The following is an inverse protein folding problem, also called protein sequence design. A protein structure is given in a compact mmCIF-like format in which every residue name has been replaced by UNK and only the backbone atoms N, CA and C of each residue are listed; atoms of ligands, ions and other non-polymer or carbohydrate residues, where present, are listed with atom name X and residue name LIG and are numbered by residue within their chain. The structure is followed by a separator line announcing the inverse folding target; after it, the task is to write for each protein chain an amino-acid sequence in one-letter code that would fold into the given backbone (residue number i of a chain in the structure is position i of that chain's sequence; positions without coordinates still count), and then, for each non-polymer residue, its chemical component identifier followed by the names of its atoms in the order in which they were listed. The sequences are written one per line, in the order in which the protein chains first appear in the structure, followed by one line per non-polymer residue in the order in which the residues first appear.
data_IF_469880424641
#
_entry.id   IF_469880424641
#
_cell.length_a   1.000
_cell.length_b   1.000
_cell.length_c   1.000
_cell.angle_alpha   90.00
_cell.angle_beta   90.00
_cell.angle_gamma   90.00
#
_symmetry.space_group_name_H-M   'P 1'
#
loop_
_entity.id
_entity.type
_entity.pdbx_description
1 polymer ?
#
# COMPACT_ATOMS: atom_id res chain seq x y z
N UNK A 1 24.12 9.80 46.05
CA UNK A 1 24.78 11.54 46.46
C UNK A 1 26.16 11.69 45.61
N UNK A 2 25.94 12.11 44.73
CA UNK A 2 26.01 13.38 43.73
C UNK A 2 27.47 13.62 43.98
N UNK A 3 27.91 13.84 42.90
CA UNK A 3 28.84 15.30 42.76
C UNK A 3 29.04 15.22 41.27
N UNK A 4 28.28 15.74 40.49
CA UNK A 4 28.46 16.44 38.90
C UNK A 4 29.12 17.55 38.51
N UNK A 5 29.89 17.45 37.54
CA UNK A 5 30.29 18.38 35.99
C UNK A 5 30.16 18.06 35.04
N UNK A 6 28.92 18.83 34.41
CA UNK A 6 28.72 18.58 33.17
C UNK A 6 29.76 19.18 32.14
N UNK A 7 29.55 18.72 30.76
CA UNK A 7 30.32 19.06 29.88
C UNK A 7 29.49 18.94 28.44
N UNK A 8 28.80 20.27 28.07
CA UNK A 8 27.78 19.99 26.73
C UNK A 8 29.16 20.19 25.67
N UNK A 9 28.82 19.35 25.03
CA UNK A 9 29.32 19.66 23.90
C UNK A 9 28.26 19.62 22.76
N UNK A 10 27.94 20.73 22.25
CA UNK A 10 26.61 21.36 20.97
C UNK A 10 27.43 20.94 19.37
N UNK A 11 27.45 20.18 18.76
CA UNK A 11 27.42 20.63 17.09
C UNK A 11 26.84 20.26 16.59
N UNK A 12 25.50 20.22 15.95
CA UNK A 12 25.36 19.90 14.69
C UNK A 12 25.26 18.81 13.78
N UNK A 13 24.90 17.54 13.75
CA UNK A 13 24.45 16.67 13.04
C UNK A 13 24.24 17.38 11.46
N UNK A 14 25.12 17.43 10.74
CA UNK A 14 24.64 17.95 9.09
C UNK A 14 25.60 16.65 8.41
N UNK A 15 23.83 15.30 7.95
CA UNK A 15 23.80 14.12 7.18
C UNK A 15 24.27 14.74 5.41
N UNK A 16 25.23 14.95 5.51
CA UNK A 16 25.55 15.01 3.81
C UNK A 16 25.48 13.72 3.01
N UNK A 17 24.08 13.28 2.26
CA UNK A 17 24.35 12.25 1.48
C UNK A 17 25.01 12.68 0.34
N UNK A 18 26.17 12.09 -0.32
CA UNK A 18 26.93 13.11 -1.53
C UNK A 18 26.41 11.54 -2.46
N UNK A 19 25.89 11.29 -3.52
CA UNK A 19 26.17 10.57 -4.85
C UNK A 19 26.66 10.46 -5.91
N UNK A 20 27.06 9.04 -6.32
CA UNK A 20 27.92 8.54 -7.34
C UNK A 20 28.15 9.39 -8.31
N UNK A 21 29.85 9.69 -8.52
CA UNK A 21 30.19 10.02 -10.13
C UNK A 21 31.68 9.15 -10.43
N UNK A 22 31.33 8.33 -11.03
CA UNK A 22 32.78 7.98 -11.64
C UNK A 22 33.35 8.62 -12.56
N UNK A 23 35.12 8.16 -12.13
CA UNK A 23 36.10 8.66 -13.02
C UNK A 23 37.20 7.71 -12.69
N UNK A 24 37.58 6.64 -13.95
CA UNK A 24 38.60 6.25 -13.84
C UNK A 24 39.99 6.96 -14.58
N UNK A 25 41.13 6.74 -13.12
CA UNK A 25 42.43 7.11 -14.08
C UNK A 25 43.53 6.07 -13.74
N UNK A 26 44.23 5.55 -14.12
CA UNK A 26 45.06 4.46 -14.02
C UNK A 26 46.22 5.09 -13.32
N UNK A 27 47.34 5.09 -12.65
CA UNK A 27 48.33 4.93 -12.31
C UNK A 27 48.78 3.73 -11.69
N UNK A 28 50.04 3.28 -12.41
CA UNK A 28 50.81 2.04 -11.91
C UNK A 28 50.99 1.93 -10.31
N UNK A 29 50.91 0.98 -9.79
CA UNK A 29 51.74 0.63 -8.35
C UNK A 29 50.65 0.27 -7.79
N UNK A 30 50.85 -1.43 -7.24
CA UNK A 30 50.05 -2.53 -6.48
C UNK A 30 48.93 -1.74 -5.65
N UNK A 31 47.81 -2.54 -6.52
CA UNK A 31 46.32 -2.11 -6.28
C UNK A 31 45.91 -4.19 -6.35
N UNK A 32 45.52 -4.61 -5.36
CA UNK A 32 44.47 -5.61 -5.29
C UNK A 32 42.75 -5.09 -5.37
N UNK A 33 42.78 -6.05 -5.91
CA UNK A 33 41.26 -5.81 -7.12
C UNK A 33 40.08 -6.04 -5.56
N UNK A 34 39.36 -5.29 -5.39
CA UNK A 34 38.22 -5.22 -4.85
C UNK A 34 37.20 -5.36 -5.80
N UNK A 35 36.50 -6.22 -5.70
CA UNK A 35 35.29 -6.93 -6.64
C UNK A 35 34.10 -6.27 -5.64
N UNK A 36 33.26 -5.53 -6.61
CA UNK A 36 32.05 -4.82 -6.00
C UNK A 36 31.58 -5.74 -4.95
N UNK A 37 31.32 -5.48 -3.66
CA UNK A 37 30.21 -5.29 -2.75
C UNK A 37 30.14 -3.78 -2.25
N UNK A 38 28.67 -3.28 -2.57
CA UNK A 38 27.92 -1.96 -1.85
C UNK A 38 27.92 -2.23 -0.49
N UNK A 39 29.32 -1.88 -0.03
CA UNK A 39 29.09 -1.75 1.69
C UNK A 39 29.52 -0.36 2.01
N UNK A 40 28.43 0.72 2.81
CA UNK A 40 28.21 1.55 3.23
C UNK A 40 28.94 1.59 4.62
N UNK A 41 30.45 2.67 5.15
CA UNK A 41 31.06 2.69 5.87
C UNK A 41 30.98 3.96 6.62
N UNK A 42 30.31 4.34 7.94
CA UNK A 42 29.89 5.37 8.29
C UNK A 42 31.03 5.43 9.20
N UNK A 43 32.10 6.33 9.31
CA UNK A 43 33.31 6.10 10.57
C UNK A 43 33.36 7.76 10.56
N UNK A 44 33.33 8.58 11.85
CA UNK A 44 33.92 9.38 12.52
C UNK A 44 34.17 8.92 14.20
N UNK A 45 35.33 8.59 14.47
CA UNK A 45 35.94 9.02 16.22
C UNK A 45 37.03 8.90 15.75
N UNK A 46 38.05 9.75 16.17
CA UNK A 46 39.87 9.98 16.32
C UNK A 46 39.33 9.14 17.91
N UNK A 47 40.13 7.82 18.01
CA UNK A 47 40.50 7.59 19.14
C UNK A 47 42.08 7.60 19.04
N UNK A 48 42.49 7.49 20.57
CA UNK A 48 44.14 7.68 20.82
C UNK A 48 44.62 6.24 20.39
N UNK A 49 45.73 6.40 20.84
CA UNK A 49 46.66 5.25 20.38
C UNK A 49 46.69 4.27 20.83
N UNK A 50 46.84 3.24 19.83
CA UNK A 50 46.67 1.96 19.77
C UNK A 50 45.33 1.28 20.02
N UNK A 51 44.16 1.56 19.49
CA UNK A 51 42.89 1.11 18.99
C UNK A 51 42.49 0.82 17.79
N UNK A 52 42.47 -0.71 17.45
CA UNK A 52 42.05 -0.79 16.41
C UNK A 52 40.70 -0.84 16.21
N UNK A 53 39.97 -0.17 15.57
CA UNK A 53 38.46 -0.04 15.12
C UNK A 53 38.38 -1.51 14.40
N UNK A 54 37.51 -2.73 15.03
CA UNK A 54 37.60 -3.47 14.32
C UNK A 54 36.02 -3.60 13.88
N UNK A 55 35.85 -3.46 12.41
CA UNK A 55 34.81 -3.58 11.59
C UNK A 55 34.22 -5.19 11.90
N UNK A 56 32.81 -5.29 12.69
CA UNK A 56 32.14 -6.58 12.99
C UNK A 56 30.96 -7.06 11.61
N UNK A 57 31.36 -7.78 10.85
CA UNK A 57 30.49 -7.72 9.61
C UNK A 57 28.95 -8.41 10.44
N UNK A 58 28.38 -7.36 9.86
CA UNK A 58 26.76 -7.38 10.56
C UNK A 58 26.04 -8.69 9.95
N UNK A 59 25.63 -9.45 10.84
CA UNK A 59 25.29 -11.25 10.43
C UNK A 59 24.15 -11.17 10.93
N UNK A 60 23.19 -12.22 10.36
CA UNK A 60 21.86 -12.25 11.15
C UNK A 60 21.70 -13.81 10.93
N UNK A 61 21.68 -14.76 12.14
CA UNK A 61 21.13 -15.99 11.64
C UNK A 61 20.12 -16.10 12.55
N UNK A 62 18.80 -16.89 12.51
CA UNK A 62 18.27 -16.81 11.00
C UNK A 62 19.20 -16.03 9.93
N UNK A 63 18.84 -16.03 8.90
CA UNK A 63 19.41 -15.14 7.54
C UNK A 63 17.83 -14.32 7.54
N UNK A 64 17.73 -12.90 7.06
CA UNK A 64 16.55 -11.98 6.44
C UNK A 64 16.18 -13.18 5.37
N UNK A 65 14.86 -12.81 5.52
CA UNK A 65 14.15 -13.81 4.35
C UNK A 65 13.44 -12.61 3.46
N UNK A 66 13.31 -12.90 2.38
CA UNK A 66 11.79 -11.82 1.16
C UNK A 66 13.11 -10.59 1.18
N UNK A 67 13.97 -10.25 0.75
CA UNK A 67 14.74 -9.01 0.60
C UNK A 67 14.94 -8.14 1.84
N UNK A 68 14.71 -8.56 2.69
CA UNK A 68 15.58 -8.10 4.38
C UNK A 68 16.91 -8.19 4.54
N UNK A 69 17.05 -7.05 4.72
CA UNK A 69 18.47 -6.71 4.94
C UNK A 69 19.28 -6.56 6.46
N UNK A 70 20.37 -7.45 6.74
CA UNK A 70 20.75 -7.28 7.76
C UNK A 70 21.38 -6.26 8.47
N UNK A 71 20.72 -5.32 9.84
CA UNK A 71 20.94 -4.41 9.58
C UNK A 71 21.72 -4.24 11.42
N UNK A 72 21.62 -5.18 11.95
CA UNK A 72 22.69 -5.18 13.17
C UNK A 72 22.13 -6.65 13.44
N UNK A 73 23.54 -6.75 14.17
CA UNK A 73 23.00 -8.80 15.11
C UNK A 73 21.74 -9.64 15.18
N UNK A 74 21.69 -10.17 14.17
CA UNK A 74 19.82 -10.72 14.21
C UNK A 74 19.09 -9.98 13.97
N UNK A 75 19.23 -8.93 13.74
CA UNK A 75 18.21 -7.64 13.54
C UNK A 75 17.89 -7.21 11.90
N UNK A 76 16.78 -8.03 11.51
CA UNK A 76 16.39 -7.72 10.22
C UNK A 76 15.74 -6.51 9.61
N UNK A 77 15.86 -5.64 8.83
CA UNK A 77 15.10 -4.50 8.25
C UNK A 77 14.47 -5.49 7.55
N UNK A 78 13.05 -5.39 7.18
CA UNK A 78 12.28 -6.10 5.95
C UNK A 78 11.97 -4.59 5.19
N UNK A 79 11.47 -5.44 3.39
CA UNK A 79 11.00 -4.51 3.05
C UNK A 79 9.95 -3.80 3.26
N UNK A 80 9.74 -2.16 3.38
CA UNK A 80 8.80 -1.73 3.99
C UNK A 80 7.58 -2.04 3.21
N UNK A 81 6.31 -2.53 3.71
CA UNK A 81 4.95 -2.51 3.52
C UNK A 81 5.34 -3.51 2.82
N UNK A 82 5.81 -4.37 2.61
CA UNK A 82 5.74 -5.82 1.78
C UNK A 82 5.99 -7.04 2.99
N UNK A 83 6.70 -6.70 4.06
CA UNK A 83 7.42 -8.00 4.79
C UNK A 83 7.66 -7.61 6.29
N UNK A 84 7.03 -8.29 7.26
CA UNK A 84 7.27 -7.60 8.67
C UNK A 84 7.62 -9.49 9.50
N UNK A 85 7.98 -9.28 10.82
CA UNK A 85 8.36 -10.64 11.80
C UNK A 85 9.98 -10.17 11.60
N UNK A 86 10.32 -11.23 12.61
CA UNK A 86 11.93 -10.93 12.98
C UNK A 86 12.88 -11.15 11.82
N UNK A 87 12.35 -11.93 11.36
CA UNK A 87 13.28 -12.57 10.16
C UNK A 87 12.63 -12.07 8.74
N UNK A 88 11.39 -11.23 8.61
CA UNK A 88 10.63 -10.83 7.25
C UNK A 88 10.02 -11.95 6.62
N UNK A 89 9.66 -12.76 7.21
CA UNK A 89 8.98 -13.73 7.09
C UNK A 89 7.52 -13.96 6.62
N UNK A 90 6.94 -12.94 7.04
CA UNK A 90 5.53 -12.74 7.20
C UNK A 90 5.47 -11.62 6.77
N UNK A 91 4.19 -11.78 5.52
CA UNK A 91 3.74 -10.64 4.17
C UNK A 91 3.26 -9.66 5.15
N UNK A 92 2.85 -8.42 5.13
CA UNK A 92 2.24 -7.35 5.82
C UNK A 92 1.34 -7.49 4.91
N UNK A 93 0.31 -6.98 5.70
CA UNK A 93 -1.19 -7.20 5.29
C UNK A 93 -1.91 -5.92 6.01
N UNK A 94 -1.47 -4.86 5.41
CA UNK A 94 -2.58 -3.69 5.80
C UNK A 94 -4.35 -3.61 5.62
N UNK A 95 -4.85 -3.49 6.53
CA UNK A 95 -6.47 -3.89 6.84
C UNK A 95 -7.34 -3.23 7.18
N UNK A 96 -8.02 -2.15 6.96
CA UNK A 96 -8.91 -1.79 7.75
C UNK A 96 -10.08 -2.43 7.55
N UNK A 97 -10.34 -2.65 9.21
CA UNK A 97 -11.39 -3.85 9.71
C UNK A 97 -12.65 -3.62 10.17
N UNK A 98 -12.79 -1.68 10.05
CA UNK A 98 -13.84 -1.18 9.79
C UNK A 98 -14.63 -1.58 11.56
N UNK A 99 -14.24 -2.17 12.08
CA UNK A 99 -14.72 -2.07 13.76
C UNK A 99 -14.64 -1.36 14.72
N UNK A 100 -15.71 -0.17 13.96
CA UNK A 100 -15.25 0.76 14.90
C UNK A 100 -14.35 1.99 15.00
N UNK A 101 -13.43 1.67 14.12
CA UNK A 101 -12.19 2.03 13.47
C UNK A 101 -12.14 2.64 12.64
N UNK A 102 -11.72 3.99 11.90
CA UNK A 102 -10.96 3.95 10.38
C UNK A 102 -9.99 3.69 9.99
N UNK A 103 -8.80 3.46 11.25
CA UNK A 103 -7.29 3.03 11.04
C UNK A 103 -7.07 1.38 10.44
N UNK A 104 -6.57 1.28 9.93
CA UNK A 104 -5.71 0.60 9.35
C UNK A 104 -4.92 -0.83 10.99
N UNK A 105 -5.78 -1.91 10.64
CA UNK A 105 -4.83 -2.99 11.98
C UNK A 105 -3.49 -2.55 12.19
N UNK A 106 -2.84 -1.83 12.01
CA UNK A 106 -1.50 -1.35 12.80
C UNK A 106 -1.08 0.03 12.65
N UNK A 107 -1.99 1.11 12.39
CA UNK A 107 -2.17 2.51 12.51
C UNK A 107 -1.19 3.02 12.24
N UNK A 108 -0.83 2.88 10.60
CA UNK A 108 0.03 3.29 9.52
C UNK A 108 -0.55 4.29 8.67
N UNK A 109 -1.81 3.38 8.67
CA UNK A 109 -3.08 4.68 7.29
C UNK A 109 -4.36 4.96 8.09
N UNK A 110 -3.63 5.86 8.78
CA UNK A 110 -5.02 6.43 9.11
C UNK A 110 -5.86 7.44 8.59
N UNK A 111 -7.64 6.70 8.97
CA UNK A 111 -8.51 7.44 8.13
C UNK A 111 -9.25 8.43 8.86
N UNK A 112 -9.28 9.37 7.93
CA UNK A 112 -10.27 10.77 8.59
C UNK A 112 -11.60 10.36 7.68
N UNK A 113 -12.39 10.72 8.21
CA UNK A 113 -13.91 10.65 7.70
C UNK A 113 -14.62 11.89 7.06
N UNK A 114 -15.47 11.84 5.58
CA UNK A 114 -16.11 12.94 5.59
C UNK A 114 -17.51 13.02 5.26
N UNK A 115 -18.14 13.96 5.71
CA UNK A 115 -19.23 14.26 6.10
C UNK A 115 -20.22 12.92 7.37
N UNK A 116 -19.45 12.74 8.28
CA UNK A 116 -19.76 11.51 9.38
C UNK A 116 -19.94 10.32 8.88
N UNK A 117 -19.00 9.14 8.37
CA UNK A 117 -19.19 7.61 8.42
C UNK A 117 -19.68 7.25 9.84
N UNK A 118 -20.55 6.03 9.42
CA UNK A 118 -21.27 5.58 10.40
C UNK A 118 -20.76 4.16 10.35
N UNK A 119 -21.18 3.00 11.37
CA UNK A 119 -20.86 1.92 11.53
C UNK A 119 -22.28 0.84 11.55
N UNK A 120 -22.22 0.29 10.77
CA UNK A 120 -23.51 -0.83 10.90
C UNK A 120 -23.25 -2.41 11.57
N UNK A 121 -23.89 -2.86 11.90
CA UNK A 121 -24.13 -4.51 12.65
C UNK A 121 -25.27 -5.01 11.92
N UNK A 122 -25.12 -6.56 11.58
CA UNK A 122 -23.61 -7.04 11.50
C UNK A 122 -22.99 -6.61 10.63
N UNK A 123 -21.92 -6.72 10.52
CA UNK A 123 -20.89 -7.07 9.52
C UNK A 123 -21.01 -8.93 8.80
N UNK A 124 -20.26 -9.31 7.88
CA UNK A 124 -20.27 -10.44 6.93
C UNK A 124 -20.36 -11.40 8.18
N UNK A 125 -19.16 -11.36 8.69
CA UNK A 125 -19.05 -12.35 9.84
C UNK A 125 -20.32 -13.19 10.98
N UNK A 126 -21.19 -11.71 10.89
CA UNK A 126 -22.10 -11.98 12.02
C UNK A 126 -22.10 -11.33 13.43
N UNK A 127 -20.99 -10.63 13.20
CA UNK A 127 -20.68 -9.56 14.69
C UNK A 127 -19.55 -9.05 14.16
N UNK A 128 -19.09 -7.83 14.78
CA UNK A 128 -18.49 -6.62 15.00
C UNK A 128 -19.44 -5.77 13.95
N UNK A 129 -18.53 -4.66 13.29
CA UNK A 129 -19.20 -3.23 12.20
C UNK A 129 -18.93 -3.60 10.79
N UNK A 130 -19.40 -3.07 9.53
CA UNK A 130 -19.14 -2.49 8.80
C UNK A 130 -18.46 -0.75 8.95
N UNK A 131 -17.93 -0.18 7.92
CA UNK A 131 -17.99 1.30 7.26
C UNK A 131 -19.38 1.19 7.03
N UNK A 132 -20.46 2.18 7.41
CA UNK A 132 -21.66 2.26 6.44
C UNK A 132 -21.41 4.11 5.98
N UNK A 133 -21.36 3.81 4.61
CA UNK A 133 -21.45 5.17 3.71
C UNK A 133 -22.98 5.79 3.09
N UNK A 134 -23.06 6.66 3.41
CA UNK A 134 -24.57 7.06 2.63
C UNK A 134 -23.75 8.25 1.30
N UNK A 135 -24.51 7.65 0.15
CA UNK A 135 -24.02 8.24 -1.05
C UNK A 135 -24.68 9.78 -0.88
N UNK A 136 -25.95 9.92 -0.52
CA UNK A 136 -26.58 11.19 -0.86
C UNK A 136 -26.07 12.11 0.55
N UNK A 137 -25.51 11.77 1.11
CA UNK A 137 -24.52 12.43 2.22
C UNK A 137 -22.88 12.76 1.94
N UNK A 138 -22.38 12.27 0.63
CA UNK A 138 -21.09 12.42 0.31
C UNK A 138 -20.29 12.00 1.39
N UNK A 139 -21.10 11.02 1.64
CA UNK A 139 -19.66 9.91 3.15
C UNK A 139 -18.59 9.32 2.53
N UNK A 140 -17.34 9.37 2.99
CA UNK A 140 -16.38 8.76 2.69
C UNK A 140 -15.23 8.44 3.53
N UNK A 141 -14.35 8.30 3.73
CA UNK A 141 -13.10 7.98 3.98
C UNK A 141 -11.81 8.63 3.16
N UNK A 142 -11.21 9.12 3.63
CA UNK A 142 -9.75 9.88 3.07
C UNK A 142 -8.61 8.97 4.16
N UNK A 143 -8.04 8.66 3.47
CA UNK A 143 -6.19 8.60 4.50
C UNK A 143 -5.33 9.72 3.17
N UNK A 144 -4.70 10.39 3.88
CA UNK A 144 -3.83 11.68 3.61
C UNK A 144 -2.61 11.14 3.32
N UNK A 145 -2.15 11.38 2.19
CA UNK A 145 -0.57 11.53 1.72
C UNK A 145 -0.28 12.26 3.08
N UNK A 146 1.38 11.67 2.88
CA UNK A 146 1.90 10.69 3.00
C UNK A 146 1.36 9.74 4.36
N UNK A 147 0.83 8.36 4.66
CA UNK A 147 1.98 7.59 3.84
C UNK A 147 1.19 7.31 2.53
N UNK A 148 1.32 6.49 0.96
CA UNK A 148 0.50 6.06 0.25
C UNK A 148 0.54 5.19 0.17
N UNK A 149 -0.37 3.71 -0.82
CA UNK A 149 0.19 2.04 -1.51
C UNK A 149 1.29 2.65 -2.69
N UNK A 150 2.28 2.47 -2.26
CA UNK A 150 3.16 2.40 -3.64
C UNK A 150 2.99 1.59 -4.60
N UNK A 151 2.32 1.69 -5.56
CA UNK A 151 1.87 0.65 -6.19
C UNK A 151 2.19 0.89 -8.06
N UNK A 152 3.35 1.92 -8.36
CA UNK A 152 4.24 2.14 -8.91
C UNK A 152 4.86 0.96 -9.96
N UNK A 153 4.72 0.74 -10.65
CA UNK A 153 5.14 -0.29 -11.72
C UNK A 153 5.45 -1.96 -10.85
N UNK A 154 4.62 -2.17 -9.92
CA UNK A 154 4.76 -3.59 -8.70
C UNK A 154 3.20 -3.90 -9.41
N UNK A 155 3.24 -5.44 -9.04
CA UNK A 155 2.20 -6.42 -8.47
C UNK A 155 1.79 -5.70 -7.27
N UNK A 156 0.19 -5.91 -7.05
CA UNK A 156 -0.52 -5.34 -5.99
C UNK A 156 -2.16 -6.54 -5.37
N UNK A 157 -2.02 -6.73 -4.56
CA UNK A 157 -3.72 -6.63 -4.65
C UNK A 157 -4.42 -6.40 -3.41
N UNK A 158 -5.53 -6.01 -4.28
CA UNK A 158 -6.65 -5.39 -3.01
C UNK A 158 -7.84 -6.62 -2.80
N UNK A 159 -8.34 -6.28 -1.63
CA UNK A 159 -9.44 -6.93 -1.39
C UNK A 159 -10.51 -6.03 -0.68
N UNK A 160 -12.09 -6.56 -0.89
CA UNK A 160 -12.49 -5.66 -0.25
C UNK A 160 -14.18 -6.83 0.53
N UNK A 161 -15.22 -6.69 1.45
CA UNK A 161 -16.78 -7.20 1.16
C UNK A 161 -17.12 -5.94 1.50
N UNK A 162 -18.40 -5.87 0.51
CA UNK A 162 -18.93 -4.76 0.09
C UNK A 162 -20.53 -5.38 0.22
N UNK A 163 -21.64 -4.49 0.88
CA UNK A 163 -22.81 -4.57 0.69
C UNK A 163 -23.37 -3.11 0.17
N UNK A 164 -23.75 -3.11 -1.00
CA UNK A 164 -24.70 -2.05 -1.68
C UNK A 164 -26.10 -1.85 -1.12
N UNK A 165 -26.53 -0.67 -0.38
CA UNK A 165 -27.72 -0.05 -0.31
C UNK A 165 -28.19 -0.19 -1.79
N UNK A 166 -28.05 1.23 -2.02
CA UNK A 166 -28.10 1.10 -3.92
C UNK A 166 -26.92 1.15 -4.82
N UNK A 167 -27.15 0.73 -6.56
CA UNK A 167 -25.70 0.61 -7.28
C UNK A 167 -26.64 1.41 -8.42
N UNK A 168 -25.76 2.28 -8.63
CA UNK A 168 -25.58 3.23 -9.89
C UNK A 168 -25.84 2.23 -11.20
N UNK A 169 -27.10 2.86 -12.05
CA UNK A 169 -27.59 2.33 -13.16
C UNK A 169 -27.26 3.34 -14.44
N UNK A 170 -26.61 3.32 -15.69
CA UNK A 170 -26.64 4.57 -16.83
C UNK A 170 -27.48 4.43 -17.42
N UNK A 171 -28.45 3.59 -17.46
CA UNK A 171 -30.01 3.79 -17.51
C UNK A 171 -30.88 4.85 -16.98
N UNK A 172 -30.52 5.08 -15.41
CA UNK A 172 -31.52 5.46 -14.70
C UNK A 172 -30.61 7.18 -14.13
N UNK A 173 -29.47 6.95 -13.88
CA UNK A 173 -28.28 7.66 -13.25
C UNK A 173 -27.35 8.28 -14.48
N UNK A 174 -27.18 9.85 -14.35
CA UNK A 174 -26.41 10.19 -15.02
C UNK A 174 -24.60 10.26 -14.81
N UNK A 175 -24.07 9.48 -15.61
CA UNK A 175 -22.29 9.55 -15.03
C UNK A 175 -21.88 9.41 -13.23
N UNK A 176 -22.30 8.41 -12.65
CA UNK A 176 -22.25 8.04 -11.69
C UNK A 176 -21.42 6.61 -11.71
N UNK A 177 -20.69 6.57 -10.37
CA UNK A 177 -19.87 4.92 -10.33
C UNK A 177 -20.44 5.05 -8.65
N UNK A 178 -20.68 3.86 -7.72
CA UNK A 178 -19.93 3.82 -6.89
C UNK A 178 -18.45 3.06 -6.48
N UNK A 179 -17.96 3.83 -5.89
CA UNK A 179 -16.74 3.54 -5.59
C UNK A 179 -16.38 2.98 -4.53
N UNK A 180 -15.63 1.77 -5.06
CA UNK A 180 -15.01 1.40 -3.30
C UNK A 180 -13.70 1.88 -2.95
N UNK A 181 -12.88 1.57 -3.83
CA UNK A 181 -11.67 2.39 -3.23
C UNK A 181 -10.58 3.08 -4.12
N UNK A 182 -10.00 4.12 -4.01
CA UNK A 182 -9.11 4.79 -5.48
C UNK A 182 -7.68 5.38 -4.55
N UNK A 183 -6.82 5.11 -5.54
CA UNK A 183 -5.66 6.14 -5.31
C UNK A 183 -5.57 6.92 -6.33
N UNK A 184 -5.25 8.01 -6.37
CA UNK A 184 -5.29 9.06 -7.57
C UNK A 184 -3.91 10.18 -7.43
N UNK A 185 -2.74 10.01 -8.13
CA UNK A 185 -2.38 11.27 -8.17
C UNK A 185 -3.04 12.34 -9.37
N UNK A 186 -3.39 11.95 -10.37
CA UNK A 186 -4.28 13.04 -11.02
C UNK A 186 -4.81 12.14 -12.15
N UNK A 187 -5.94 12.82 -12.85
CA UNK A 187 -6.57 12.42 -13.87
C UNK A 187 -6.36 11.70 -15.15
N UNK A 188 -5.24 11.37 -15.12
CA UNK A 188 -4.43 10.80 -16.63
C UNK A 188 -4.50 9.47 -16.78
N UNK A 189 -4.34 8.61 -17.43
CA UNK A 189 -3.99 7.32 -17.82
C UNK A 189 -2.77 6.82 -17.05
N UNK A 190 -3.34 5.64 -16.78
CA UNK A 190 -1.66 4.74 -15.56
C UNK A 190 -2.01 5.57 -14.31
N UNK A 191 -2.21 6.96 -13.90
CA UNK A 191 -1.83 7.68 -13.00
C UNK A 191 -2.94 7.63 -11.79
N UNK A 192 -4.12 7.24 -12.00
CA UNK A 192 -5.28 6.93 -11.10
C UNK A 192 -5.67 5.50 -11.18
N UNK A 193 -5.98 5.49 -9.91
CA UNK A 193 -6.46 3.64 -9.15
C UNK A 193 -8.06 3.79 -9.11
N UNK A 194 -8.67 3.51 -9.78
CA UNK A 194 -10.08 3.33 -9.46
C UNK A 194 -10.68 1.96 -9.32
N UNK A 195 -11.18 1.96 -8.30
CA UNK A 195 -12.23 0.42 -8.24
C UNK A 195 -13.64 1.11 -7.56
N UNK A 196 -13.89 0.29 -8.49
CA UNK A 196 -15.70 0.83 -8.53
C UNK A 196 -16.81 -0.05 -9.32
N UNK A 197 -18.50 -0.12 -9.47
CA UNK A 197 -19.29 -0.30 -9.73
C UNK A 197 -19.97 0.48 -10.39
N UNK A 198 -19.91 0.19 -11.60
CA UNK A 198 -20.70 1.21 -12.73
C UNK A 198 -21.51 0.06 -13.50
N UNK A 199 -22.52 0.59 -13.72
CA UNK A 199 -23.89 -0.12 -14.61
C UNK A 199 -23.57 -1.85 -13.50
N UNK A 200 -23.99 -1.57 -12.32
CA UNK A 200 -23.98 -2.98 -11.36
C UNK A 200 -22.80 -3.67 -12.43
N UNK A 201 -21.55 -3.92 -12.51
CA UNK A 201 -20.50 -4.04 -13.03
C UNK A 201 -19.92 -3.60 -12.43
N UNK A 202 -18.42 -4.81 -11.58
CA UNK A 202 -17.09 -4.42 -11.19
C UNK A 202 -16.11 -3.79 -11.82
N UNK A 203 -15.31 -2.91 -11.75
CA UNK A 203 -13.98 -2.24 -12.17
C UNK A 203 -12.61 -2.34 -11.91
N UNK A 204 -11.84 -2.82 -12.28
CA UNK A 204 -10.06 -2.25 -11.84
C UNK A 204 -9.75 -1.18 -12.64
N UNK A 205 -9.63 0.12 -13.11
CA UNK A 205 -8.75 0.86 -13.70
C UNK A 205 -7.97 1.42 -12.98
N UNK A 206 -6.91 1.75 -14.56
CA UNK A 206 -6.13 2.95 -14.12
C UNK A 206 -6.31 4.40 -14.87
N UNK A 207 -7.73 4.26 -14.83
CA UNK A 207 -8.15 5.66 -15.67
C UNK A 207 -8.03 5.49 -17.15
N UNK A 208 -8.83 5.44 -17.75
CA UNK A 208 -9.57 5.29 -18.98
C UNK A 208 -8.46 4.26 -19.80
N UNK A 209 -8.12 3.06 -18.71
CA UNK A 209 -7.28 1.67 -19.26
C UNK A 209 -8.11 0.99 -17.96
N UNK A 210 -9.03 0.03 -18.02
CA UNK A 210 -10.44 -0.30 -17.07
C UNK A 210 -10.51 -1.34 -17.34
N UNK A 211 -10.17 -2.73 -16.62
CA UNK A 211 -10.94 -4.07 -16.89
C UNK A 211 -12.68 -4.11 -15.97
N UNK A 212 -13.19 -4.84 -16.94
CA UNK A 212 -14.81 -4.82 -16.25
C UNK A 212 -15.09 -6.22 -16.22
N UNK A 213 -15.78 -6.46 -15.20
CA UNK A 213 -16.16 -7.38 -14.90
C UNK A 213 -17.59 -7.80 -15.72
N UNK A 214 -17.65 -9.72 -15.76
CA UNK A 214 -19.24 -10.07 -15.78
C UNK A 214 -20.09 -10.23 -14.76
N UNK A 215 -20.18 -10.51 -13.79
CA UNK A 215 -20.91 -10.78 -12.53
C UNK A 215 -21.54 -9.01 -12.21
N UNK A 216 -22.99 -9.59 -12.80
CA UNK A 216 -23.88 -8.80 -12.24
C UNK A 216 -24.82 -8.52 -10.63
N UNK A 217 -23.62 -7.34 -10.16
CA UNK A 217 -24.05 -7.60 -8.70
C UNK A 217 -25.64 -7.08 -8.24
N UNK A 218 -26.41 -6.91 -7.49
CA UNK A 218 -27.06 -7.40 -6.64
C UNK A 218 -27.27 -6.45 -5.45
N UNK A 219 -27.91 -5.08 -5.09
CA UNK A 219 -28.20 -4.86 -3.54
C UNK A 219 -28.36 -5.73 -2.36
N UNK A 220 -28.27 -5.26 -1.58
CA UNK A 220 -28.53 -5.90 -0.39
C UNK A 220 -27.45 -6.98 -0.08
N UNK A 221 -27.21 -7.93 -0.84
CA UNK A 221 -25.73 -8.63 -1.29
C UNK A 221 -24.68 -8.49 -0.76
N UNK A 222 -23.77 -9.37 0.52
CA UNK A 222 -22.65 -9.11 0.54
C UNK A 222 -21.40 -9.86 -0.56
N UNK A 223 -20.95 -9.25 -0.95
CA UNK A 223 -20.01 -9.63 -2.30
C UNK A 223 -18.38 -9.64 -2.04
N UNK A 224 -17.79 -10.94 -1.88
CA UNK A 224 -15.99 -10.17 -1.35
C UNK A 224 -15.45 -10.29 -3.05
N UNK A 225 -15.32 -9.07 -3.34
CA UNK A 225 -14.85 -8.48 -3.99
C UNK A 225 -12.91 -8.31 -4.17
N UNK A 226 -12.36 -9.19 -5.32
CA UNK A 226 -11.16 -9.35 -4.94
C UNK A 226 -10.09 -8.51 -6.25
N UNK A 227 -9.61 -7.77 -6.79
CA UNK A 227 -8.58 -7.24 -7.56
C UNK A 227 -7.35 -7.66 -7.64
N UNK A 228 -6.29 -7.98 -8.49
CA UNK A 228 -4.92 -8.76 -8.48
C UNK A 228 -4.54 -7.68 -9.45
N UNK A 229 -3.14 -7.29 -9.62
CA UNK A 229 -2.43 -7.04 -10.98
C UNK A 229 -1.44 -7.57 -11.00
N UNK A 230 -1.09 -8.14 -11.69
CA UNK A 230 0.43 -8.76 -11.82
C UNK A 230 1.11 -8.11 -12.74
N UNK A 231 2.36 -7.43 -12.36
CA UNK A 231 2.76 -6.93 -13.04
C UNK A 231 4.00 -7.54 -14.16
N UNK A 232 4.24 -9.04 -13.79
CA UNK A 232 5.20 -9.70 -14.30
C UNK A 232 4.62 -9.97 -16.04
N UNK A 233 3.57 -10.46 -15.41
CA UNK A 233 2.65 -10.58 -16.92
C UNK A 233 1.64 -9.36 -17.44
N UNK A 234 1.35 -8.27 -16.68
CA UNK A 234 0.76 -7.04 -17.19
C UNK A 234 -0.64 -7.72 -17.59
N UNK A 235 -1.02 -8.55 -16.18
CA UNK A 235 -2.40 -8.66 -15.84
C UNK A 235 -3.26 -8.41 -15.04
N UNK A 236 -4.29 -7.39 -15.25
CA UNK A 236 -5.39 -7.05 -14.02
C UNK A 236 -6.04 -8.73 -14.23
N UNK A 237 -6.96 -9.01 -13.02
CA UNK A 237 -7.75 -10.40 -12.68
C UNK A 237 -8.44 -9.84 -11.36
N UNK A 238 -9.74 -9.85 -12.03
CA UNK A 238 -11.11 -9.43 -10.71
C UNK A 238 -11.89 -10.91 -10.07
N UNK A 239 -12.20 -10.92 -9.00
CA UNK A 239 -12.59 -12.11 -8.72
C UNK A 239 -13.67 -11.50 -7.97
N UNK A 240 -14.92 -12.28 -7.64
CA UNK A 240 -16.28 -12.33 -7.17
C UNK A 240 -16.57 -13.59 -6.40
N UNK A 241 -16.48 -13.08 -5.32
CA UNK A 241 -16.72 -14.31 -4.26
C UNK A 241 -15.33 -14.99 -4.25
N UNK A 242 -14.38 -15.19 -4.69
CA UNK A 242 -13.23 -15.99 -4.73
C UNK A 242 -13.03 -16.33 -6.18
N UNK A 243 -14.42 -16.64 -7.03
CA UNK A 243 -14.44 -16.88 -7.89
C UNK A 243 -13.92 -15.54 -8.96
N UNK A 244 -12.80 -16.27 -10.39
CA UNK A 244 -12.16 -15.28 -11.20
C UNK A 244 -13.18 -15.05 -12.04
N UNK A 245 -13.53 -13.65 -11.84
CA UNK A 245 -14.61 -13.11 -12.44
C UNK A 245 -14.39 -12.60 -14.13
N UNK A 246 -13.37 -11.92 -14.64
CA UNK A 246 -12.42 -11.42 -15.57
C UNK A 246 -11.07 -11.56 -15.67
N UNK A 247 -10.11 -11.98 -16.20
CA UNK A 247 -8.54 -10.95 -16.59
C UNK A 247 -8.59 -10.53 -17.66
N UNK A 248 -7.37 -9.84 -18.00
CA UNK A 248 -7.42 -9.00 -19.32
C UNK A 248 -5.83 -7.61 -18.71
N UNK A 249 -5.45 -7.28 -19.79
CA UNK A 249 -4.24 -6.79 -19.51
C UNK A 249 -4.82 -5.05 -19.88
N UNK A 250 -4.46 -4.44 -18.84
CA UNK A 250 -4.53 -2.67 -19.04
C UNK A 250 -3.12 -2.32 -20.35
N UNK A 251 -3.55 -1.56 -20.49
CA UNK A 251 -2.80 -0.50 -21.95
C UNK A 251 -1.51 -0.35 -21.68
N UNK A 252 -1.32 -0.04 -20.09
CA UNK A 252 -0.17 0.25 -19.24
C UNK A 252 -0.05 -0.34 -17.95
N UNK A 253 1.33 -0.26 -16.94
CA UNK A 253 1.07 -0.50 -15.63
C UNK A 253 0.80 0.46 -14.87
N UNK A 254 0.40 1.04 -13.65
CA UNK A 254 -0.16 1.74 -12.71
C UNK A 254 1.28 2.85 -12.32
N UNK A 255 1.57 3.89 -12.07
CA UNK A 255 2.17 4.40 -12.52
C UNK A 255 2.13 5.74 -11.87
N UNK A 256 1.30 6.05 -10.90
CA UNK A 256 1.11 6.51 -9.86
C UNK A 256 2.08 6.77 -8.53
N UNK A 257 3.07 7.92 -8.45
CA UNK A 257 3.91 8.23 -7.54
C UNK A 257 3.18 8.79 -6.08
N UNK A 258 2.37 9.15 -5.90
CA UNK A 258 1.86 9.83 -5.02
C UNK A 258 0.19 9.80 -5.00
N UNK A 259 -0.24 10.13 -4.02
CA UNK A 259 -1.95 10.69 -4.19
C UNK A 259 -2.71 10.03 -3.12
N UNK A 260 -3.92 10.72 -2.02
CA UNK A 260 -4.70 10.35 -0.90
C UNK A 260 -4.76 9.11 -1.39
N UNK A 261 -5.18 8.19 -0.79
CA UNK A 261 -6.40 6.95 -0.59
C UNK A 261 -7.75 7.76 -0.36
N UNK A 262 -8.65 6.73 -1.02
CA UNK A 262 -10.34 7.30 -0.94
C UNK A 262 -10.71 5.24 -0.62
N UNK A 263 -11.18 5.65 0.69
CA UNK A 263 -12.87 4.80 0.63
C UNK A 263 -13.75 4.71 0.92
N UNK A 264 -14.70 4.69 -0.44
CA UNK A 264 -16.24 5.34 -0.25
C UNK A 264 -16.31 6.30 -1.75
N UNK A 265 -15.29 6.80 -2.26
CA UNK A 265 -15.27 8.04 -3.28
C UNK A 265 -13.65 7.70 -3.91
N UNK A 266 -13.68 8.57 -5.03
CA UNK A 266 -12.67 9.14 -6.00
C UNK A 266 -12.22 10.32 -5.69
N UNK A 267 -11.16 10.55 -6.71
CA UNK A 267 -10.81 11.95 -7.00
C UNK A 267 -11.28 12.27 -8.07
N UNK A 268 -12.25 11.61 -8.81
CA UNK A 268 -12.17 12.02 -10.70
C UNK A 268 -13.53 12.44 -10.61
N UNK A 269 -13.52 13.82 -11.59
CA UNK A 269 -14.50 14.85 -11.41
C UNK A 269 -15.48 14.16 -12.63
N UNK A 270 -16.87 13.81 -11.27
CA UNK A 270 -18.18 13.37 -11.25
C UNK A 270 -18.73 13.68 -10.02
N UNK A 271 -19.80 14.07 -9.97
CA UNK A 271 -20.66 14.23 -9.49
C UNK A 271 -21.49 12.76 -9.09
N UNK A 272 -21.26 12.83 -7.52
CA UNK A 272 -21.93 11.43 -7.03
C UNK A 272 -20.97 10.66 -6.92
N UNK A 273 -19.57 10.26 -7.06
CA UNK A 273 -18.72 9.61 -7.11
C UNK A 273 -18.76 8.62 -5.60
N UNK A 274 -20.15 8.22 -4.79
CA UNK A 274 -19.93 7.91 -3.26
C UNK A 274 -20.57 6.11 -3.30
N UNK A 275 -19.71 5.39 -2.62
CA UNK A 275 -20.27 4.13 -1.68
C UNK A 275 -22.06 4.63 -1.16
N UNK A 276 -22.73 3.93 -1.71
CA UNK A 276 -24.23 3.65 -0.68
C UNK A 276 -24.02 2.14 0.12
N UNK A 277 -24.04 1.81 1.02
CA UNK A 277 -24.28 1.22 2.28
C UNK A 277 -22.87 0.61 2.84
N UNK A 278 -22.53 -0.85 3.07
CA UNK A 278 -21.83 -1.21 4.29
C UNK A 278 -20.53 -1.89 3.06
N UNK A 279 -19.16 -1.13 3.38
CA UNK A 279 -17.63 -1.64 3.19
C UNK A 279 -17.10 -2.46 4.34
N UNK A 280 -16.45 -3.55 4.12
CA UNK A 280 -15.80 -3.90 5.25
C UNK A 280 -14.30 -5.20 4.80
N UNK A 281 -13.60 -5.34 5.73
CA UNK A 281 -12.12 -6.00 5.64
C UNK A 281 -11.51 -5.34 3.93
N UNK A 282 -11.61 -3.95 3.84
CA UNK A 282 -10.11 -3.22 2.92
C UNK A 282 -8.43 -4.08 3.66
N UNK A 283 -8.69 -4.67 2.55
CA UNK A 283 -7.02 -5.20 2.56
C UNK A 283 -6.60 -4.86 1.42
N UNK A 284 -5.20 -4.61 1.57
CA UNK A 284 -3.77 -4.45 0.94
C UNK A 284 -2.96 -5.48 0.74
N UNK A 285 -2.09 -6.10 -0.38
CA UNK A 285 -0.89 -6.57 -0.36
C UNK A 285 -0.12 -6.18 -1.49
N UNK A 286 1.02 -6.02 -1.33
CA UNK A 286 2.13 -5.47 -2.02
C UNK A 286 2.79 -6.70 -3.03
N UNK A 287 1.97 -7.33 -3.23
CA UNK A 287 2.22 -8.63 -4.68
C UNK A 287 0.92 -9.22 -5.14
N UNK A 288 0.94 -9.86 -6.24
CA UNK A 288 -0.04 -10.55 -6.80
C UNK A 288 -0.39 -12.09 -6.11
N UNK A 289 -1.24 -11.80 -5.76
CA UNK A 289 -2.58 -13.03 -4.68
C UNK A 289 -2.76 -14.03 -6.10
N UNK A 290 -2.22 -15.19 -6.10
CA UNK A 290 -2.32 -16.69 -6.51
C UNK A 290 -4.20 -17.12 -6.33
N UNK A 291 -4.40 -16.93 -4.93
CA UNK A 291 -4.86 -17.43 -3.77
C UNK A 291 -6.41 -15.72 -3.33
N UNK A 292 -7.39 -15.92 -3.85
CA UNK A 292 -8.28 -15.19 -3.43
C UNK A 292 -9.44 -16.23 -2.39
N UNK A 293 -9.60 -16.45 -1.14
CA UNK A 293 -10.60 -16.85 -0.75
C UNK A 293 -11.52 -15.68 -0.25
N UNK A 294 -12.76 -16.02 -0.04
CA UNK A 294 -13.44 -15.42 0.94
C UNK A 294 -13.04 -16.04 2.46
N UNK A 295 -13.45 -15.29 3.17
CA UNK A 295 -12.98 -16.05 5.02
C UNK A 295 -13.59 -16.73 5.32
#
# INVERSE_FOLDING_TARGET
MISTTDGMINTTDEVISTTTSMTTSMVSGNTIAFQRLINIHICHIRLPSNSFCKCILVTCNPNCLNGGTCIAMNTCQCVTNVWTGPYCQTPMRILWAFDNSLDDLHNNFQGVGTNGPTYSSPRITGYGTCLYLNATSSQSVTILAPPFLNMTLTSFSLFAWVKATSLHNTATDSYSDNVIFGQCQQTVQDKCLHIIVRNQYTYLGFFDDDISGVTLLSTNTWYHMGYVYDYSTKTQYLYVNGVLDVSGSPKGPYQGTMGNLTIGTNVIYFPNNYWDGCIDQVSYAALAKKQVLPL
#
